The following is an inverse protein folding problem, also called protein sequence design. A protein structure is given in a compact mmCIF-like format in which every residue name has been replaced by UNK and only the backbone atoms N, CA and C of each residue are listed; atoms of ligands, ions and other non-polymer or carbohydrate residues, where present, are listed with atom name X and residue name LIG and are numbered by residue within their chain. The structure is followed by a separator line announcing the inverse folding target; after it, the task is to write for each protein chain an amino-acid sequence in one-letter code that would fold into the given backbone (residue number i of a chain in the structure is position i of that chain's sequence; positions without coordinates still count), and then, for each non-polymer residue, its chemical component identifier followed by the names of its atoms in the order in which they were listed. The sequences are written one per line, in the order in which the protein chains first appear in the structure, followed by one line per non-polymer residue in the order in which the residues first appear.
data_IF_685677075860
#
_entry.id   IF_685677075860
#
_cell.length_a   1.000
_cell.length_b   1.000
_cell.length_c   1.000
_cell.angle_alpha   90.00
_cell.angle_beta   90.00
_cell.angle_gamma   90.00
#
_symmetry.space_group_name_H-M   'P 1'
#
loop_
_entity.id
_entity.type
_entity.pdbx_description
1 polymer ?
#
# COMPACT_ATOMS: atom_id res chain seq x y z
N UNK A 1 0.99 -13.82 2.74
CA UNK A 1 0.60 -12.38 3.13
C UNK A 1 0.74 -11.48 1.62
N UNK A 2 0.13 -10.90 1.42
CA UNK A 2 1.34 -10.39 0.07
C UNK A 2 2.20 -9.49 0.20
N UNK A 3 3.51 -9.59 -0.38
CA UNK A 3 4.80 -8.85 0.19
C UNK A 3 4.57 -7.44 -0.87
N UNK A 4 5.06 -6.28 -0.42
CA UNK A 4 4.46 -5.34 -1.24
C UNK A 4 5.55 -3.96 -0.16
N UNK A 5 5.82 -2.99 -0.55
CA UNK A 5 6.54 -1.51 -0.19
C UNK A 5 5.30 -0.53 0.29
N UNK A 6 5.53 -0.21 1.68
CA UNK A 6 4.56 0.95 1.43
C UNK A 6 4.92 2.02 0.91
N UNK A 7 3.73 2.54 -0.32
CA UNK A 7 4.46 3.60 -0.99
C UNK A 7 3.73 5.18 -0.36
N UNK A 8 2.80 5.01 0.13
CA UNK A 8 2.33 5.91 0.99
C UNK A 8 1.11 5.71 1.94
N UNK A 9 1.02 6.60 3.37
CA UNK A 9 0.63 6.20 4.43
C UNK A 9 -0.02 7.46 5.24
N UNK A 10 -1.35 7.94 4.69
CA UNK A 10 -2.00 9.19 5.47
C UNK A 10 -2.72 8.43 7.22
N UNK A 11 -1.34 8.98 7.93
CA UNK A 11 -1.58 8.54 9.49
C UNK A 11 -3.07 8.69 10.31
N UNK A 12 -4.06 10.02 9.58
CA UNK A 12 -4.91 11.13 9.96
C UNK A 12 -6.64 10.36 9.55
N UNK A 13 -5.85 9.84 8.24
CA UNK A 13 -7.21 9.25 7.74
C UNK A 13 -6.90 7.46 7.86
N UNK A 14 -6.09 7.36 7.73
CA UNK A 14 -6.26 5.44 8.55
C UNK A 14 -5.69 5.17 7.40
N UNK A 15 -5.39 5.46 5.97
CA UNK A 15 -5.21 4.80 4.85
C UNK A 15 -4.17 4.84 4.43
N UNK A 16 -3.66 3.92 3.29
CA UNK A 16 -2.78 4.10 2.06
C UNK A 16 -2.53 2.98 1.01
N UNK A 17 -1.44 3.25 0.09
CA UNK A 17 -1.18 2.15 -1.00
C UNK A 17 -0.08 1.61 -0.54
N UNK A 18 -0.08 -0.01 -1.13
CA UNK A 18 1.33 -0.60 -0.90
C UNK A 18 1.61 -1.02 -2.25
N UNK A 19 2.81 -0.65 -2.73
CA UNK A 19 3.32 -1.08 -3.58
C UNK A 19 3.65 -2.72 -4.29
N UNK A 20 2.89 -3.34 -4.82
CA UNK A 20 3.28 -5.05 -5.53
C UNK A 20 4.48 -4.85 -6.33
N UNK A 21 5.03 -6.14 -6.33
CA UNK A 21 6.14 -6.28 -7.48
C UNK A 21 5.27 -6.38 -8.46
N UNK A 22 4.46 -7.67 -8.75
CA UNK A 22 3.42 -8.37 -9.67
C UNK A 22 2.39 -7.24 -10.20
N UNK A 23 2.29 -6.24 -9.58
CA UNK A 23 1.00 -5.65 -10.53
C UNK A 23 0.82 -4.41 -9.97
N UNK A 24 -0.81 -3.92 -10.08
CA UNK A 24 -1.80 -2.95 -9.32
C UNK A 24 -1.53 -2.33 -7.57
N UNK A 25 -1.57 -1.21 -7.46
CA UNK A 25 -1.44 -1.04 -6.20
C UNK A 25 -2.55 -1.43 -5.07
N UNK A 26 -2.22 -2.03 -4.09
CA UNK A 26 -3.12 -2.51 -3.09
C UNK A 26 -3.34 -1.25 -1.90
N UNK A 27 -4.92 -0.93 -1.77
CA UNK A 27 -5.12 -0.06 -1.02
C UNK A 27 -5.61 -0.89 0.19
N UNK A 28 -4.94 0.12 0.93
CA UNK A 28 -4.98 -0.78 2.48
C UNK A 28 -5.54 0.56 3.24
#
# INVERSE_FOLDING_TARGET
MPQGTVKWFNRVKGFGFIEQEDGEDLFV
#
